data_IF_627232944357
#
_entry.id   IF_627232944357
#
_cell.length_a   1.000
_cell.length_b   1.000
_cell.length_c   1.000
_cell.angle_alpha   90.00
_cell.angle_beta   90.00
_cell.angle_gamma   90.00
#
_symmetry.space_group_name_H-M   'P 1'
#
loop_
_entity.id
_entity.type
_entity.pdbx_description
1 polymer ?
#
# COMPACT_ATOMS: atom_id res chain seq x y z
N UNK A 1 13.85 -6.28 21.45
CA UNK A 1 14.82 -5.12 21.04
C UNK A 1 15.33 -5.53 19.25
N UNK A 2 14.88 -6.84 18.84
CA UNK A 2 15.36 -7.06 17.62
C UNK A 2 14.83 -6.78 16.35
N UNK A 3 13.06 -6.70 16.86
CA UNK A 3 12.09 -5.53 15.98
C UNK A 3 11.86 -3.98 16.11
N UNK A 4 12.96 -3.63 16.92
CA UNK A 4 13.26 -2.13 16.69
C UNK A 4 14.19 -2.24 15.56
N UNK A 5 15.51 -2.79 16.32
CA UNK A 5 16.82 -2.68 15.16
C UNK A 5 16.34 -3.21 13.41
N UNK A 6 15.42 -3.97 13.19
CA UNK A 6 15.18 -3.74 12.07
C UNK A 6 13.99 -3.06 11.43
N UNK A 7 13.27 -2.53 12.00
CA UNK A 7 11.99 -1.05 11.93
C UNK A 7 13.22 -0.63 11.35
N UNK A 8 13.66 -0.01 12.59
CA UNK A 8 14.73 1.34 12.18
C UNK A 8 15.78 1.16 11.02
N UNK A 9 16.11 0.02 10.87
CA UNK A 9 17.66 0.16 10.21
C UNK A 9 17.30 -0.49 8.09
N UNK A 10 16.07 -1.56 8.80
CA UNK A 10 15.46 -2.12 6.84
C UNK A 10 14.38 -1.12 6.73
N UNK A 11 12.85 -1.47 7.62
CA UNK A 11 11.87 -0.40 6.98
C UNK A 11 11.65 0.48 7.27
N UNK A 12 12.47 1.79 8.38
CA UNK A 12 12.25 2.48 8.31
C UNK A 12 12.39 3.50 7.38
N UNK A 13 13.93 3.66 6.66
CA UNK A 13 14.07 4.68 5.31
C UNK A 13 13.45 4.04 4.18
N UNK A 14 12.67 2.79 4.12
CA UNK A 14 11.69 2.68 2.86
C UNK A 14 10.05 3.04 3.69
N UNK A 15 10.02 3.11 4.77
CA UNK A 15 8.64 4.11 4.83
C UNK A 15 8.55 5.54 4.53
N UNK A 16 10.18 6.08 4.68
CA UNK A 16 10.29 7.50 4.97
C UNK A 16 10.30 7.83 3.18
N UNK A 17 10.98 7.23 2.59
CA UNK A 17 10.82 6.89 1.09
C UNK A 17 9.12 7.40 0.34
N UNK A 18 8.37 6.14 0.87
CA UNK A 18 6.98 5.96 0.46
C UNK A 18 6.12 7.19 0.99
N UNK A 19 6.26 7.91 2.19
CA UNK A 19 5.96 9.09 3.08
C UNK A 19 5.94 10.39 2.08
N UNK A 20 7.70 10.58 1.52
CA UNK A 20 8.40 11.68 1.02
C UNK A 20 6.94 11.82 -0.77
N UNK A 21 6.72 10.30 -1.54
CA UNK A 21 6.07 10.38 -2.64
C UNK A 21 4.93 10.73 -2.17
N UNK A 22 4.23 10.42 -1.40
CA UNK A 22 2.87 10.80 -0.55
C UNK A 22 2.82 12.33 -0.65
N UNK A 23 4.01 13.10 -0.19
CA UNK A 23 3.97 14.36 0.07
C UNK A 23 3.97 15.25 -0.97
N UNK A 24 4.75 14.52 -2.25
CA UNK A 24 4.98 15.16 -3.92
C UNK A 24 3.73 14.63 -4.75
N UNK A 25 3.23 13.40 -4.57
CA UNK A 25 1.36 13.90 -5.25
C UNK A 25 0.27 14.59 -4.50
N UNK A 26 0.92 14.80 -3.42
CA UNK A 26 -0.32 16.04 -2.29
C UNK A 26 0.01 17.30 -3.21
N UNK A 27 1.14 17.85 -3.37
CA UNK A 27 1.61 18.93 -4.21
C UNK A 27 1.03 19.12 -5.28
N UNK A 28 0.99 18.19 -6.19
CA UNK A 28 0.53 18.24 -7.77
C UNK A 28 -1.21 18.40 -7.82
N UNK A 29 -1.69 17.40 -6.92
CA UNK A 29 -3.18 17.70 -6.69
C UNK A 29 -3.33 18.92 -6.08
N UNK A 30 -2.65 19.15 -5.55
CA UNK A 30 -2.72 20.92 -5.01
C UNK A 30 -2.61 22.18 -5.93
N UNK A 31 -1.44 21.79 -7.19
CA UNK A 31 -1.43 22.61 -8.43
C UNK A 31 -2.42 22.32 -9.26
N UNK A 32 -3.47 21.09 -9.66
CA UNK A 32 -4.58 21.20 -10.46
C UNK A 32 -6.07 21.62 -9.62
N UNK A 33 -5.61 22.34 -8.33
CA UNK A 33 -7.13 22.93 -8.01
C UNK A 33 -7.37 23.96 -8.83
N UNK A 34 -8.75 24.25 -8.48
CA UNK A 34 -9.02 25.62 -9.02
C UNK A 34 -8.82 27.09 -8.61
N UNK A 35 -7.94 27.44 -7.71
CA UNK A 35 -7.16 28.46 -7.10
C UNK A 35 -5.87 28.11 -7.93
N UNK A 36 -5.24 27.64 -8.29
CA UNK A 36 -3.87 27.32 -8.92
C UNK A 36 -4.44 27.44 -10.28
N UNK A 37 -4.87 28.19 -11.23
CA UNK A 37 -5.20 28.35 -12.29
C UNK A 37 -4.32 29.64 -12.92
N UNK A 38 -3.30 29.56 -12.84
CA UNK A 38 -2.37 30.35 -13.16
C UNK A 38 -2.11 31.09 -14.83
N UNK A 39 -2.32 31.85 -15.04
CA UNK A 39 -2.03 32.30 -16.75
C UNK A 39 -1.20 31.41 -16.94
N UNK A 40 -1.31 30.85 -18.24
CA UNK A 40 -0.06 29.99 -18.61
C UNK A 40 -0.48 28.56 -18.87
N UNK A 41 -1.04 27.50 -18.05
CA UNK A 41 -1.96 26.69 -17.98
C UNK A 41 -2.10 26.04 -19.50
N UNK A 42 -2.21 24.51 -19.92
CA UNK A 42 -2.83 24.12 -21.44
C UNK A 42 -4.41 24.04 -20.98
N UNK A 43 -4.98 24.34 -21.11
CA UNK A 43 -6.55 23.84 -21.10
C UNK A 43 -6.94 22.52 -21.39
N UNK A 44 -6.31 22.24 -22.58
CA UNK A 44 -6.37 20.65 -23.01
C UNK A 44 -5.87 19.93 -21.94
N UNK A 45 -4.86 19.92 -21.28
CA UNK A 45 -3.65 19.74 -20.54
C UNK A 45 -4.91 19.39 -19.42
N UNK A 46 -5.30 20.36 -18.46
CA UNK A 46 -6.11 21.02 -17.58
C UNK A 46 -7.04 19.45 -17.38
N UNK A 47 -7.66 19.12 -18.20
CA UNK A 47 -9.33 18.23 -18.24
C UNK A 47 -8.39 17.04 -18.42
N UNK A 48 -7.53 16.53 -19.45
CA UNK A 48 -7.28 14.91 -20.10
C UNK A 48 -5.77 14.65 -18.55
N UNK A 49 -5.30 15.27 -18.04
CA UNK A 49 -3.88 15.07 -17.47
C UNK A 49 -4.95 14.04 -16.38
N UNK A 50 -4.18 12.64 -15.86
CA UNK A 50 -4.22 11.66 -15.00
C UNK A 50 -3.17 11.00 -14.53
N UNK A 51 -1.65 12.17 -14.85
CA UNK A 51 -0.52 11.57 -14.27
C UNK A 51 -0.59 11.34 -12.81
N UNK A 52 -1.23 12.96 -12.23
CA UNK A 52 -1.61 12.36 -10.33
C UNK A 52 -2.25 11.36 -10.19
N UNK A 53 -3.09 10.91 -10.72
CA UNK A 53 -3.81 8.98 -10.15
C UNK A 53 -2.76 8.35 -10.52
N UNK A 54 -1.87 8.16 -11.70
CA UNK A 54 -1.07 7.23 -11.97
C UNK A 54 0.02 7.38 -10.65
N UNK A 55 0.76 8.75 -10.67
CA UNK A 55 1.89 8.46 -9.38
C UNK A 55 1.08 8.24 -8.21
N UNK A 56 -0.17 8.26 -7.94
CA UNK A 56 -0.75 7.88 -6.35
C UNK A 56 -0.99 6.93 -6.50
N UNK A 57 -1.27 6.28 -7.66
CA UNK A 57 -1.38 4.66 -7.51
C UNK A 57 -0.03 3.58 -7.18
N UNK A 58 1.00 4.75 -8.16
CA UNK A 58 2.31 3.86 -8.05
C UNK A 58 3.22 3.84 -6.38
N UNK A 59 2.55 5.14 -6.21
CA UNK A 59 3.16 5.17 -4.39
C UNK A 59 2.11 4.25 -3.74
N UNK A 60 0.89 3.94 -3.99
CA UNK A 60 0.11 3.24 -3.53
C UNK A 60 1.15 1.45 -3.22
N UNK A 61 1.47 1.22 -5.13
CA UNK A 61 1.76 0.02 -5.22
C UNK A 61 3.16 -0.03 -4.46
N UNK A 62 4.29 0.99 -4.46
CA UNK A 62 5.05 0.58 -3.66
C UNK A 62 5.15 0.28 -2.43
N UNK A 63 4.48 1.20 -1.91
CA UNK A 63 3.58 0.92 -0.06
C UNK A 63 3.62 -0.25 -0.03
N UNK A 64 2.66 -0.84 -0.89
CA UNK A 64 2.55 -1.98 -0.76
C UNK A 64 3.15 -3.50 -1.27
N UNK A 65 3.96 -3.17 -1.55
CA UNK A 65 5.47 -3.86 -2.25
C UNK A 65 6.07 -3.95 -0.90
N UNK A 66 6.45 -2.92 -0.12
CA UNK A 66 7.13 -2.97 1.20
C UNK A 66 6.56 -3.58 2.48
N UNK A 67 5.25 -3.25 2.16
CA UNK A 67 4.33 -4.33 3.31
C UNK A 67 3.87 -5.43 3.13
N UNK A 68 4.19 -6.19 1.96
CA UNK A 68 4.41 -7.13 1.85
C UNK A 68 5.58 -8.34 1.92
N UNK A 69 6.76 -7.13 1.65
CA UNK A 69 7.79 -8.15 2.41
C UNK A 69 8.19 -8.26 3.51
N UNK A 70 7.66 -7.05 4.74
CA UNK A 70 7.56 -7.32 5.90
C UNK A 70 6.78 -8.38 6.32
N UNK A 71 5.65 -8.48 5.51
CA UNK A 71 4.56 -9.49 6.02
C UNK A 71 4.82 -10.51 5.73
N UNK A 72 6.02 -10.59 4.91
CA UNK A 72 7.04 -12.36 4.36
C UNK A 72 7.79 -12.61 5.60
N UNK A 73 8.68 -11.56 6.05
CA UNK A 73 9.81 -11.57 6.87
C UNK A 73 8.86 -12.09 8.36
N UNK A 74 7.94 -11.40 9.14
CA UNK A 74 7.23 -12.40 9.92
C UNK A 74 6.22 -13.15 9.99
N UNK A 75 5.82 -13.78 8.97
CA UNK A 75 5.50 -15.00 8.54
C UNK A 75 6.48 -15.57 9.18
N UNK A 76 7.50 -15.70 8.45
CA UNK A 76 8.75 -16.51 8.27
C UNK A 76 9.43 -16.69 9.72
N UNK A 77 9.22 -15.50 10.07
CA UNK A 77 9.96 -15.25 12.33
C UNK A 77 8.69 -15.94 13.04
N UNK A 78 7.59 -16.43 12.39
CA UNK A 78 6.73 -16.75 13.44
C UNK A 78 6.51 -18.41 12.71
N UNK A 79 7.09 -18.97 11.85
CA UNK A 79 7.12 -20.60 11.76
C UNK A 79 7.88 -21.50 12.65
N UNK A 80 7.28 -22.07 12.70
CA UNK A 80 8.02 -23.73 13.45
C UNK A 80 9.77 -24.04 13.51
N UNK A 81 9.66 -23.44 12.35
CA UNK A 81 10.80 -23.68 12.02
C UNK A 81 12.58 -22.99 12.37
N UNK A 82 11.95 -22.30 12.40
CA UNK A 82 12.45 -20.79 13.33
C UNK A 82 12.32 -20.25 14.51
N UNK A 83 10.60 -20.15 14.98
CA UNK A 83 10.59 -20.03 16.38
C UNK A 83 11.00 -18.79 16.84
N UNK A 84 11.59 -17.48 16.28
CA UNK A 84 11.90 -16.14 16.44
C UNK A 84 11.01 -15.70 17.51
N UNK A 85 9.74 -16.03 16.64
CA UNK A 85 8.44 -15.38 17.34
C UNK A 85 7.07 -15.94 17.04
N UNK A 86 6.78 -15.60 18.34
CA UNK A 86 5.02 -16.40 18.77
C UNK A 86 3.82 -15.41 18.39
N UNK A 87 2.80 -14.96 17.13
CA UNK A 87 1.90 -13.91 17.52
C UNK A 87 1.00 -14.41 18.57
N UNK A 88 0.22 -13.42 19.39
CA UNK A 88 -1.11 -13.22 19.94
C UNK A 88 -1.99 -13.64 19.62
N UNK A 89 -2.99 -13.95 19.94
CA UNK A 89 -4.32 -14.44 19.83
C UNK A 89 -5.29 -13.10 19.10
N UNK A 90 -4.82 -12.38 19.36
CA UNK A 90 -5.89 -11.14 18.45
C UNK A 90 -5.05 -11.00 16.73
N UNK A 91 -4.26 -11.54 16.59
CA UNK A 91 -3.34 -11.40 15.14
C UNK A 91 -3.08 -12.49 14.70
N UNK A 92 -3.47 -13.71 15.20
CA UNK A 92 -3.28 -15.03 14.75
C UNK A 92 -4.86 -15.49 15.03
N UNK A 93 -5.18 -16.60 13.98
CA UNK A 93 -6.43 -17.84 13.48
C UNK A 93 -5.81 -18.73 14.13
N UNK A 94 -6.91 -19.59 14.83
CA UNK A 94 -6.68 -21.26 14.95
C UNK A 94 -6.85 -21.82 13.26
N UNK A 95 -6.41 -23.75 13.27
CA UNK A 95 -7.00 -23.77 12.59
C UNK A 95 -8.37 -24.60 12.82
N UNK A 96 -9.43 -24.66 12.14
CA UNK A 96 -10.15 -25.83 12.46
C UNK A 96 -10.59 -26.89 13.11
N UNK A 97 -9.10 -27.70 12.61
CA UNK A 97 -8.91 -28.77 12.86
C UNK A 97 -7.32 -29.46 13.38
N UNK A 98 -6.68 -28.55 13.40
CA UNK A 98 -5.98 -28.24 14.15
C UNK A 98 -5.59 -27.53 15.48
N UNK A 99 -6.33 -27.64 16.50
CA UNK A 99 -6.25 -26.80 17.60
C UNK A 99 -4.82 -25.93 18.03
N UNK A 100 -3.59 -26.74 17.77
CA UNK A 100 -2.21 -26.06 18.30
C UNK A 100 -1.82 -25.38 17.05
N UNK A 101 -2.45 -25.14 15.99
CA UNK A 101 -1.81 -24.18 14.62
C UNK A 101 -2.68 -22.68 15.01
N UNK A 102 -1.26 -22.08 14.87
CA UNK A 102 -1.36 -20.38 15.32
C UNK A 102 -1.21 -20.00 14.29
N UNK A 103 -1.68 -19.73 13.26
CA UNK A 103 -1.98 -19.12 11.78
C UNK A 103 -1.74 -17.64 11.47
N UNK A 104 -0.53 -16.70 10.87
CA UNK A 104 -0.61 -15.12 10.97
C UNK A 104 -0.91 -14.73 9.83
N UNK A 105 -2.55 -14.92 10.11
CA UNK A 105 -3.44 -14.57 8.89
C UNK A 105 -3.24 -13.47 8.12
N UNK A 106 -3.38 -12.20 9.38
CA UNK A 106 -3.51 -10.77 9.19
C UNK A 106 -2.26 -10.78 7.93
N UNK A 107 -0.84 -11.27 7.95
CA UNK A 107 0.44 -10.84 7.24
C UNK A 107 0.24 -11.66 6.45
N UNK A 108 -0.41 -12.49 6.03
CA UNK A 108 -0.45 -13.47 5.10
C UNK A 108 -1.67 -12.60 3.98
N UNK A 109 -2.45 -12.22 5.12
CA UNK A 109 -3.68 -11.04 3.78
C UNK A 109 -2.89 -10.04 3.43
N UNK A 110 -2.08 -9.31 3.83
CA UNK A 110 -1.39 -8.24 3.37
C UNK A 110 -0.62 -8.84 2.36
N UNK A 111 0.09 -9.48 2.46
CA UNK A 111 0.64 -10.07 1.38
C UNK A 111 -0.09 -10.21 -0.07
N UNK A 112 -1.14 -10.74 0.16
CA UNK A 112 -2.67 -11.12 -0.81
C UNK A 112 -2.57 -9.33 -1.54
N UNK A 113 -3.17 -8.97 -0.53
CA UNK A 113 -3.95 -7.84 -1.23
C UNK A 113 -2.84 -7.08 -1.79
N UNK A 114 -1.37 -6.91 -1.71
CA UNK A 114 -0.69 -6.05 -2.51
C UNK A 114 -0.32 -5.95 -4.20
N UNK A 115 -1.14 -7.08 -4.20
CA UNK A 115 -1.46 -7.75 -5.74
C UNK A 115 -2.62 -7.13 -6.55
N UNK A 116 -3.57 -6.85 -5.30
CA UNK A 116 -4.84 -6.23 -5.78
C UNK A 116 -4.50 -4.75 -5.92
N UNK A 117 -3.39 -3.92 -5.23
CA UNK A 117 -3.20 -2.66 -5.40
C UNK A 117 -2.18 -1.93 -6.53
N UNK A 118 -1.32 -3.66 -6.75
CA UNK A 118 -0.68 -3.25 -8.00
C UNK A 118 -2.00 -3.42 -9.42
N UNK A 119 -2.71 -3.98 -9.24
CA UNK A 119 -3.57 -4.61 -10.62
C UNK A 119 -4.48 -3.07 -10.33
N UNK A 120 -4.66 -2.14 -9.90
CA UNK A 120 -5.44 -1.07 -9.86
C UNK A 120 -4.21 -0.05 -10.79
N UNK A 121 -3.04 -0.06 -10.68
CA UNK A 121 -1.97 0.51 -11.11
C UNK A 121 -2.05 -0.05 -12.81
N UNK A 122 -2.15 -0.90 -13.12
CA UNK A 122 -2.05 -1.61 -14.27
C UNK A 122 -3.48 -1.27 -15.13
N UNK A 123 -4.32 -1.23 -14.24
CA UNK A 123 -5.95 -0.83 -14.58
C UNK A 123 -5.99 0.61 -15.58
N UNK A 124 -5.36 1.25 -14.65
CA UNK A 124 -5.01 2.12 -14.79
C UNK A 124 -3.99 3.29 -16.03
N UNK A 125 -3.16 2.29 -16.14
CA UNK A 125 -2.14 2.53 -17.07
C UNK A 125 -2.39 2.42 -18.39
N UNK A 126 -3.52 0.97 -18.47
CA UNK A 126 -3.99 0.59 -19.68
C UNK A 126 -5.02 1.59 -19.88
N UNK A 127 -5.30 1.85 -19.03
CA UNK A 127 -6.69 3.09 -19.32
C UNK A 127 -6.02 4.11 -20.38
N UNK A 128 -5.25 4.75 -19.43
CA UNK A 128 -4.70 5.92 -20.17
C UNK A 128 -3.48 5.62 -21.29
N UNK A 129 -3.59 4.38 -21.81
CA UNK A 129 -2.70 3.83 -23.23
C UNK A 129 -3.30 4.25 -24.42
N UNK A 130 -2.86 5.15 -25.05
CA UNK A 130 -3.28 5.18 -26.73
C UNK A 130 -4.70 6.10 -26.45
N UNK A 131 -4.78 7.07 -25.53
CA UNK A 131 -6.06 7.59 -25.83
C UNK A 131 -5.43 9.57 -26.81
N UNK A 132 -6.23 9.85 -27.53
CA UNK A 132 -6.30 11.48 -27.92
C UNK A 132 -6.63 12.45 -26.91
N UNK A 133 -5.65 13.11 -27.18
CA UNK A 133 -6.26 14.54 -26.24
C UNK A 133 -7.35 14.84 -26.72
N UNK A 134 -8.44 15.39 -25.64
CA UNK A 134 -8.60 15.65 -24.33
C UNK A 134 -8.94 15.21 -23.52
N UNK A 135 -10.40 15.01 -23.01
CA UNK A 135 -11.07 14.59 -22.44
C UNK A 135 -11.77 13.16 -22.80
N UNK A 136 -11.87 12.27 -22.44
CA UNK A 136 -12.71 11.23 -22.58
C UNK A 136 -13.48 10.61 -21.88
N UNK A 137 -14.84 9.71 -21.98
CA UNK A 137 -15.55 9.54 -21.05
C UNK A 137 -15.39 8.17 -20.37
N UNK A 138 -13.87 7.13 -21.04
CA UNK A 138 -13.36 6.14 -20.12
C UNK A 138 -12.55 6.59 -19.49
N UNK A 139 -12.50 8.29 -19.30
CA UNK A 139 -12.08 8.46 -17.91
C UNK A 139 -12.61 8.41 -16.38
N UNK A 140 -13.90 7.83 -16.15
CA UNK A 140 -14.88 7.85 -15.69
C UNK A 140 -14.08 6.77 -14.77
N UNK A 141 -13.53 5.19 -15.59
CA UNK A 141 -13.26 4.11 -14.95
C UNK A 141 -11.64 4.24 -14.29
N UNK A 142 -11.12 5.51 -14.00
CA UNK A 142 -10.02 6.07 -13.00
C UNK A 142 -10.50 5.97 -11.77
N UNK A 143 -11.35 5.93 -11.17
CA UNK A 143 -12.13 6.78 -9.79
C UNK A 143 -12.10 4.99 -9.01
N UNK A 144 -12.79 4.01 -9.69
CA UNK A 144 -12.41 2.90 -8.73
C UNK A 144 -11.56 1.94 -8.39
N UNK A 145 -10.44 1.95 -9.19
CA UNK A 145 -9.00 1.55 -9.07
C UNK A 145 -8.55 2.24 -7.71
N UNK A 146 -8.08 3.81 -7.83
CA UNK A 146 -7.92 4.62 -7.39
C UNK A 146 -8.62 4.73 -5.91
N UNK A 147 -9.97 4.39 -5.52
CA UNK A 147 -10.45 4.54 -4.40
C UNK A 147 -10.52 2.91 -3.67
N UNK A 148 -10.35 2.28 -4.76
CA UNK A 148 -10.14 0.53 -4.22
C UNK A 148 -8.86 0.64 -3.79
N UNK A 149 -7.66 0.71 -4.23
CA UNK A 149 -6.73 0.81 -4.28
C UNK A 149 -6.21 2.09 -2.64
N UNK A 150 -6.71 3.29 -2.59
CA UNK A 150 -6.92 3.82 -1.25
C UNK A 150 -7.17 2.79 -0.59
N UNK A 151 -8.04 2.72 -0.33
CA UNK A 151 -9.07 1.69 0.88
C UNK A 151 -8.63 0.47 1.62
N UNK A 152 -7.53 -0.18 -0.05
CA UNK A 152 -6.62 -1.15 0.37
C UNK A 152 -5.63 -1.12 1.28
N UNK A 153 -4.63 -0.06 0.79
CA UNK A 153 -3.49 0.26 1.54
C UNK A 153 -3.85 0.48 2.89
N UNK A 154 -4.90 1.64 3.10
CA UNK A 154 -5.24 2.07 4.47
C UNK A 154 -5.51 0.49 5.39
N UNK A 155 -6.45 -0.11 4.84
CA UNK A 155 -6.46 -0.95 5.44
C UNK A 155 -4.72 -1.56 5.66
N UNK A 156 -3.99 -2.35 4.83
CA UNK A 156 -3.08 -3.17 4.93
C UNK A 156 -2.63 -2.22 6.04
N UNK A 157 -1.68 -1.10 6.17
CA UNK A 157 -0.95 0.04 7.15
C UNK A 157 -1.63 -0.25 8.32
N UNK A 158 -2.82 -0.22 8.50
CA UNK A 158 -3.96 -0.20 9.84
C UNK A 158 -3.25 -1.81 10.67
N UNK A 159 -3.61 -2.69 9.48
CA UNK A 159 -3.40 -3.61 10.02
C UNK A 159 -1.68 -4.11 10.52
N UNK A 160 -0.68 -3.73 9.53
CA UNK A 160 0.44 -3.74 10.30
C UNK A 160 0.80 -3.04 11.33
N UNK A 161 0.52 -1.94 11.74
CA UNK A 161 0.17 -1.36 12.71
C UNK A 161 0.22 -2.03 14.12
N UNK A 162 -1.52 -2.36 13.59
CA UNK A 162 -1.73 -3.55 14.97
C UNK A 162 -0.64 -4.84 15.08
N UNK A 163 -0.25 -5.10 14.06
CA UNK A 163 0.84 -6.45 14.57
C UNK A 163 2.06 -6.14 14.60
N UNK A 164 3.16 -4.75 14.82
CA UNK A 164 4.00 -4.50 15.17
C UNK A 164 4.01 -3.80 16.27
N UNK A 165 2.88 -3.61 17.57
CA UNK A 165 2.42 -3.13 18.77
C UNK A 165 3.25 -3.98 19.51
N UNK A 166 4.05 -3.25 20.22
CA UNK A 166 4.55 -4.73 21.04
C UNK A 166 4.25 -5.89 22.31
N UNK A 167 2.48 -5.67 22.15
CA UNK A 167 1.78 -6.50 23.01
C UNK A 167 0.95 -7.44 21.97
N UNK A 168 1.06 -7.63 20.75
CA UNK A 168 0.46 -8.59 19.81
C UNK A 168 1.75 -9.12 19.34
N UNK A 169 3.37 -9.28 19.88
CA UNK A 169 4.55 -9.89 19.26
C UNK A 169 5.37 -10.85 20.29
N UNK A 170 5.22 -11.83 20.80
CA UNK A 170 6.17 -12.46 21.93
C UNK A 170 7.13 -12.74 21.64
N UNK A 171 8.48 -12.25 21.41
CA UNK A 171 9.86 -12.40 21.36
C UNK A 171 10.53 -13.98 21.83
N UNK A 172 11.17 -14.74 21.62
CA UNK A 172 11.52 -15.61 22.76
C UNK A 172 13.34 -14.44 22.33
#
# INVERSE_FOLDING_TARGET
YLLNVIFCVLVWPQLERDAGRYIDCRERINFLSPRSLCFGCNCIDAVSDRDFVLEFLYANSNTAIHLSRLGEELVLWASEEFGFMTPSDSVSTGSSIMPQQKNPDPMELVRGKSARVIGDLVTVLTLCKGFPLAYNRDFQEDKEPMFDSTRTITRMIRSMLHITNIRSLNFA
#
